data_IF_796685959143
#
_entry.id   IF_796685959143
#
_cell.length_a   1.000
_cell.length_b   1.000
_cell.length_c   1.000
_cell.angle_alpha   90.00
_cell.angle_beta   90.00
_cell.angle_gamma   90.00
#
_symmetry.space_group_name_H-M   'P 1'
#
loop_
_entity.id
_entity.type
_entity.pdbx_description
1 polymer ?
#
# COMPACT_ATOMS: atom_id res chain seq x y z
N UNK A 1 30.08 -30.80 -50.42
CA UNK A 1 30.10 -30.80 -48.78
C UNK A 1 29.66 -29.57 -48.26
N UNK A 2 30.41 -28.67 -48.43
CA UNK A 2 30.28 -27.31 -47.77
C UNK A 2 28.89 -27.01 -47.79
N UNK A 3 28.05 -26.69 -48.80
CA UNK A 3 26.86 -26.15 -49.14
C UNK A 3 25.76 -27.02 -48.22
N UNK A 4 25.68 -28.49 -48.15
CA UNK A 4 24.91 -29.46 -47.63
C UNK A 4 25.78 -29.24 -46.31
N UNK A 5 26.45 -28.89 -45.09
CA UNK A 5 26.71 -28.67 -44.13
C UNK A 5 25.84 -27.39 -43.81
N UNK A 6 25.67 -26.33 -44.83
CA UNK A 6 24.71 -25.13 -44.42
C UNK A 6 23.50 -25.44 -44.43
N UNK A 7 23.06 -26.20 -45.21
CA UNK A 7 21.38 -26.78 -44.83
C UNK A 7 21.15 -27.27 -43.91
N UNK A 8 21.77 -28.16 -43.27
CA UNK A 8 21.72 -28.37 -41.95
C UNK A 8 21.67 -27.53 -40.63
N UNK A 9 22.67 -26.87 -40.81
CA UNK A 9 22.81 -25.81 -39.55
C UNK A 9 21.93 -24.87 -39.63
N UNK A 10 21.51 -24.48 -40.72
CA UNK A 10 19.91 -23.54 -40.92
C UNK A 10 18.89 -24.13 -40.55
N UNK A 11 18.68 -25.21 -40.91
CA UNK A 11 17.06 -26.07 -40.58
C UNK A 11 17.40 -26.44 -38.56
N UNK A 12 18.68 -26.57 -38.59
CA UNK A 12 18.66 -26.87 -36.95
C UNK A 12 18.38 -25.94 -36.04
N UNK A 13 19.21 -24.26 -36.51
CA UNK A 13 18.91 -22.95 -35.74
C UNK A 13 17.38 -22.93 -36.36
N UNK A 14 16.63 -22.83 -37.44
CA UNK A 14 15.32 -22.64 -37.53
C UNK A 14 14.00 -23.35 -35.95
N UNK A 15 14.73 -24.86 -36.14
CA UNK A 15 13.92 -25.60 -35.47
C UNK A 15 13.76 -24.96 -33.48
N UNK A 16 15.44 -24.62 -33.80
CA UNK A 16 15.81 -24.48 -32.21
C UNK A 16 15.06 -23.10 -31.92
N UNK A 17 14.69 -21.98 -33.08
CA UNK A 17 14.13 -20.47 -32.82
C UNK A 17 12.42 -20.81 -32.78
N UNK A 18 12.10 -22.01 -33.80
CA UNK A 18 10.67 -21.79 -33.24
C UNK A 18 10.50 -22.62 -31.80
N UNK A 19 11.27 -23.74 -31.24
CA UNK A 19 10.79 -24.22 -29.58
C UNK A 19 11.26 -22.69 -28.75
N UNK A 20 12.19 -21.82 -28.81
CA UNK A 20 12.09 -20.35 -28.12
C UNK A 20 11.24 -19.35 -28.45
N UNK A 21 10.32 -19.52 -29.58
CA UNK A 21 8.95 -18.64 -29.43
C UNK A 21 7.68 -20.02 -28.88
N UNK A 22 8.02 -20.87 -29.12
CA UNK A 22 7.05 -21.62 -27.86
C UNK A 22 7.24 -21.55 -26.78
N UNK A 23 8.39 -21.41 -26.11
CA UNK A 23 8.32 -21.26 -25.00
C UNK A 23 7.98 -19.77 -24.21
N UNK A 24 8.16 -18.87 -25.12
CA UNK A 24 7.52 -17.31 -24.99
C UNK A 24 5.85 -17.22 -24.30
N UNK A 25 5.22 -18.58 -25.24
CA UNK A 25 4.02 -18.76 -24.82
C UNK A 25 3.76 -18.97 -23.34
N UNK A 26 4.09 -20.01 -22.40
CA UNK A 26 3.92 -19.73 -21.29
C UNK A 26 4.48 -18.44 -20.52
N UNK A 27 5.24 -17.71 -21.09
CA UNK A 27 5.51 -16.17 -20.58
C UNK A 27 4.37 -15.17 -20.64
N UNK A 28 4.00 -14.83 -22.41
CA UNK A 28 2.44 -13.82 -22.06
C UNK A 28 1.35 -14.22 -22.18
N UNK A 29 0.62 -15.71 -21.46
CA UNK A 29 -0.23 -16.27 -21.99
C UNK A 29 -0.14 -17.02 -23.49
N UNK A 30 -0.97 -17.90 -24.00
CA UNK A 30 -1.46 -18.24 -25.03
C UNK A 30 -1.92 -16.93 -25.82
N UNK A 31 -1.05 -16.32 -26.56
CA UNK A 31 -1.37 -15.50 -27.73
C UNK A 31 -0.52 -15.85 -29.11
N UNK A 32 -1.94 -15.68 -30.16
CA UNK A 32 -1.02 -16.62 -31.38
C UNK A 32 -0.20 -15.94 -32.39
N UNK A 33 -0.10 -14.83 -31.62
CA UNK A 33 1.63 -14.48 -32.29
C UNK A 33 2.78 -15.22 -31.88
N UNK A 34 2.85 -15.85 -31.13
CA UNK A 34 4.36 -16.98 -30.79
C UNK A 34 3.81 -18.13 -31.50
N UNK A 35 2.91 -18.91 -31.67
CA UNK A 35 2.29 -19.90 -32.32
C UNK A 35 2.46 -19.44 -33.67
N UNK A 36 2.18 -18.46 -34.24
CA UNK A 36 2.09 -18.09 -35.62
C UNK A 36 3.95 -17.80 -36.27
N UNK A 37 4.80 -17.44 -35.07
CA UNK A 37 6.13 -17.24 -35.45
C UNK A 37 6.47 -18.49 -35.18
N UNK A 38 6.31 -19.36 -34.14
CA UNK A 38 6.56 -20.60 -34.39
C UNK A 38 6.40 -21.44 -35.57
N UNK A 39 5.40 -21.45 -36.11
CA UNK A 39 5.03 -22.15 -37.09
C UNK A 39 5.63 -21.12 -38.60
N UNK A 40 5.69 -20.31 -38.67
CA UNK A 40 6.88 -19.83 -39.67
C UNK A 40 8.40 -20.16 -39.82
N UNK A 41 8.62 -19.92 -38.21
CA UNK A 41 10.54 -20.69 -38.31
C UNK A 41 10.23 -22.60 -38.78
N UNK A 42 9.12 -22.89 -38.20
CA UNK A 42 9.13 -24.09 -38.51
C UNK A 42 8.76 -24.57 -40.36
N UNK A 43 7.98 -23.39 -41.07
CA UNK A 43 8.04 -23.09 -42.68
C UNK A 43 9.12 -23.10 -43.18
N UNK A 44 10.29 -22.18 -42.80
CA UNK A 44 11.50 -21.89 -42.86
C UNK A 44 12.50 -23.14 -42.81
N UNK A 45 12.39 -23.98 -41.80
CA UNK A 45 13.11 -25.23 -41.60
C UNK A 45 12.83 -26.18 -43.00
N UNK A 46 11.27 -26.21 -43.10
CA UNK A 46 10.95 -26.99 -44.02
C UNK A 46 11.07 -26.69 -45.53
N UNK A 47 11.01 -25.32 -45.75
CA UNK A 47 11.86 -25.06 -46.93
C UNK A 47 13.21 -25.33 -46.79
N UNK A 48 13.88 -25.16 -46.41
CA UNK A 48 15.65 -25.48 -46.37
C UNK A 48 15.94 -26.66 -46.39
N UNK A 49 14.72 -27.75 -46.14
CA UNK A 49 14.78 -29.08 -46.45
C UNK A 49 14.69 -29.82 -47.88
N UNK A 50 13.35 -28.94 -48.38
CA UNK A 50 12.94 -29.12 -49.82
C UNK A 50 14.32 -28.57 -50.51
N UNK A 51 14.97 -27.23 -50.37
CA UNK A 51 16.29 -26.61 -50.91
C UNK A 51 17.14 -28.08 -50.78
N UNK A 52 17.27 -28.53 -49.59
CA UNK A 52 18.35 -29.11 -49.79
C UNK A 52 18.19 -30.82 -50.78
N UNK A 53 16.85 -31.19 -50.38
CA UNK A 53 16.38 -32.12 -51.06
C UNK A 53 16.69 -32.29 -52.70
N UNK A 54 16.10 -30.84 -53.14
CA UNK A 54 16.31 -30.36 -54.95
C UNK A 54 17.73 -30.73 -55.16
N UNK A 55 18.79 -30.44 -54.49
CA UNK A 55 20.36 -30.33 -54.64
C UNK A 55 20.47 -31.64 -54.67
N UNK A 56 20.33 -32.82 -53.82
CA UNK A 56 20.72 -34.13 -53.98
C UNK A 56 19.48 -34.74 -55.49
N UNK A 57 18.87 -34.32 -55.70
CA UNK A 57 17.77 -35.22 -56.64
C UNK A 57 17.61 -34.03 -57.97
N UNK A 58 18.76 -33.97 -59.05
CA UNK A 58 18.87 -33.25 -60.18
C UNK A 58 17.91 -33.48 -61.24
N UNK A 59 16.55 -34.95 -60.71
CA UNK A 59 15.55 -34.56 -61.76
C UNK A 59 14.77 -34.06 -61.57
N UNK A 60 14.12 -33.88 -60.21
CA UNK A 60 13.31 -32.55 -59.69
C UNK A 60 13.47 -31.71 -59.29
N UNK A 61 14.90 -31.07 -59.57
CA UNK A 61 14.95 -29.98 -58.93
C UNK A 61 14.47 -28.51 -59.37
N UNK A 62 14.54 -28.64 -60.39
CA UNK A 62 12.86 -27.20 -60.60
C UNK A 62 11.92 -27.44 -59.88
N UNK A 63 10.69 -28.09 -59.85
CA UNK A 63 9.59 -28.55 -59.03
C UNK A 63 10.02 -27.98 -57.97
N UNK A 64 11.17 -28.92 -56.99
CA UNK A 64 11.52 -28.73 -55.87
C UNK A 64 11.53 -27.23 -55.65
N UNK A 65 12.59 -26.18 -56.39
CA UNK A 65 12.91 -25.06 -56.18
C UNK A 65 11.90 -24.14 -56.21
N UNK A 66 10.56 -24.30 -57.48
CA UNK A 66 9.64 -23.38 -57.44
C UNK A 66 8.82 -23.62 -56.13
N UNK A 67 8.50 -24.68 -55.64
CA UNK A 67 7.81 -25.03 -54.06
C UNK A 67 7.88 -24.27 -53.27
N UNK A 68 9.61 -24.32 -53.23
CA UNK A 68 10.72 -23.44 -52.01
C UNK A 68 9.70 -21.81 -52.18
N UNK A 69 9.92 -21.48 -53.28
CA UNK A 69 9.73 -20.05 -53.36
C UNK A 69 8.14 -19.57 -52.96
N UNK A 70 7.31 -20.26 -53.05
CA UNK A 70 5.69 -20.12 -52.91
C UNK A 70 5.86 -20.09 -51.00
N UNK A 71 6.82 -21.25 -50.43
CA UNK A 71 6.91 -21.42 -49.25
C UNK A 71 7.30 -20.28 -48.53
N UNK A 72 8.37 -19.72 -49.16
CA UNK A 72 8.76 -18.44 -48.66
C UNK A 72 8.07 -17.17 -48.57
N UNK A 73 7.39 -17.14 -49.69
CA UNK A 73 6.15 -16.20 -49.70
C UNK A 73 5.09 -16.72 -48.55
N UNK A 74 4.99 -17.77 -48.51
CA UNK A 74 3.81 -17.85 -47.57
C UNK A 74 4.63 -17.78 -45.68
N UNK A 75 5.45 -18.01 -45.53
CA UNK A 75 6.22 -17.99 -44.62
C UNK A 75 6.73 -16.60 -44.24
N UNK A 76 7.04 -15.83 -44.92
CA UNK A 76 6.76 -14.09 -44.82
C UNK A 76 5.67 -13.34 -44.43
N UNK A 77 4.84 -14.19 -44.89
CA UNK A 77 3.47 -13.33 -44.63
C UNK A 77 2.93 -14.32 -43.06
N UNK A 78 3.40 -15.34 -43.05
CA UNK A 78 2.75 -15.63 -41.24
C UNK A 78 3.85 -15.14 -40.24
N UNK A 79 4.97 -14.64 -40.35
CA UNK A 79 5.82 -14.16 -39.63
C UNK A 79 5.46 -12.60 -39.53
N UNK A 80 5.32 -11.74 -40.59
CA UNK A 80 4.57 -10.46 -40.59
C UNK A 80 3.24 -10.36 -39.75
N UNK A 81 2.59 -11.20 -39.87
CA UNK A 81 0.94 -11.30 -39.26
C UNK A 81 1.77 -11.98 -37.66
N UNK A 82 2.11 -12.76 -37.21
CA UNK A 82 2.83 -13.06 -35.96
C UNK A 82 3.33 -11.48 -35.11
N UNK A 83 4.32 -10.78 -35.93
CA UNK A 83 4.79 -9.95 -35.62
C UNK A 83 3.74 -8.77 -35.50
N UNK A 84 2.57 -8.33 -36.21
CA UNK A 84 1.86 -7.15 -36.02
C UNK A 84 1.12 -8.02 -35.02
N UNK A 85 0.51 -8.96 -34.87
CA UNK A 85 -0.29 -9.29 -33.49
C UNK A 85 1.14 -9.45 -32.34
N UNK A 86 2.16 -9.20 -31.93
CA UNK A 86 2.78 -9.02 -31.03
C UNK A 86 2.61 -7.02 -30.20
N UNK A 87 2.02 -6.36 -31.22
CA UNK A 87 1.96 -4.82 -30.47
C UNK A 87 0.55 -5.10 -29.87
N UNK A 88 -0.17 -6.02 -30.02
CA UNK A 88 -1.09 -5.76 -28.76
C UNK A 88 -1.14 -6.38 -27.69
N UNK A 89 -0.23 -7.42 -27.29
CA UNK A 89 0.82 -7.68 -26.25
C UNK A 89 1.53 -6.58 -25.42
N UNK A 90 2.21 -5.20 -26.53
CA UNK A 90 2.93 -4.57 -25.97
C UNK A 90 1.98 -3.62 -24.92
N UNK A 91 0.50 -3.61 -25.97
CA UNK A 91 -0.48 -2.16 -25.76
C UNK A 91 -0.91 -2.90 -24.45
N UNK A 92 -1.33 -4.11 -23.63
CA UNK A 92 -1.70 -4.67 -22.93
C UNK A 92 -1.34 -4.57 -21.52
N UNK A 93 0.46 -4.51 -21.87
CA UNK A 93 1.46 -4.26 -21.08
C UNK A 93 1.56 -3.04 -20.56
N UNK A 94 1.59 -2.15 -21.41
CA UNK A 94 1.18 -0.83 -20.89
C UNK A 94 -0.03 0.09 -20.75
N UNK A 95 -1.13 -1.08 -21.10
CA UNK A 95 -2.40 -0.30 -19.91
C UNK A 95 -2.51 -1.22 -18.51
N UNK A 96 -1.74 -1.87 -18.03
CA UNK A 96 -1.69 -2.66 -17.28
C UNK A 96 -0.80 -1.77 -16.31
N UNK A 97 0.28 -1.59 -16.77
CA UNK A 97 1.28 -0.69 -16.02
C UNK A 97 0.69 0.61 -15.60
N UNK A 98 -0.07 1.52 -16.49
CA UNK A 98 -0.88 2.78 -16.59
C UNK A 98 -1.62 2.65 -15.83
N UNK A 99 -3.00 1.61 -15.30
CA UNK A 99 -3.78 1.41 -14.67
C UNK A 99 -3.42 1.19 -12.72
N UNK A 100 -1.87 0.24 -13.04
CA UNK A 100 -1.41 0.18 -11.42
C UNK A 100 -1.02 1.79 -11.21
N UNK A 101 -0.38 2.20 -12.03
CA UNK A 101 0.43 3.56 -11.44
C UNK A 101 -1.25 4.69 -11.33
N UNK A 102 -2.22 4.80 -11.85
CA UNK A 102 -3.53 5.38 -11.90
C UNK A 102 -4.03 4.98 -10.07
N UNK A 103 -4.13 3.68 -9.69
CA UNK A 103 -4.61 3.03 -8.57
C UNK A 103 -3.91 3.36 -7.28
N UNK A 104 -2.56 3.68 -7.71
CA UNK A 104 -1.26 3.28 -6.35
C UNK A 104 -1.66 5.39 -6.55
N UNK A 105 -1.51 6.08 -7.36
CA UNK A 105 -2.17 7.33 -6.84
C UNK A 105 -3.25 8.08 -6.29
N UNK A 106 -4.57 7.02 -7.29
CA UNK A 106 -5.70 7.06 -5.98
C UNK A 106 -5.24 7.30 -4.34
N UNK A 107 -4.85 6.31 -4.00
CA UNK A 107 -4.83 5.82 -3.01
C UNK A 107 -4.18 6.67 -2.19
N UNK A 108 -3.20 7.04 -2.89
CA UNK A 108 -1.58 8.13 -2.09
C UNK A 108 -2.71 9.43 -2.13
N UNK A 109 -3.62 10.18 -3.01
CA UNK A 109 -4.48 11.12 -2.95
C UNK A 109 -5.41 10.93 -1.90
N UNK A 110 -6.27 9.38 -1.69
CA UNK A 110 -6.92 9.22 -0.97
C UNK A 110 -6.28 9.63 0.63
N UNK A 111 -5.20 8.84 0.88
CA UNK A 111 -4.45 9.30 2.31
C UNK A 111 -3.90 10.42 2.56
N UNK A 112 -3.37 11.25 1.63
CA UNK A 112 -3.19 12.91 1.56
C UNK A 112 -4.57 13.66 2.05
N UNK A 113 -5.54 13.37 1.52
CA UNK A 113 -6.97 13.54 1.46
C UNK A 113 -7.33 13.60 2.99
N UNK A 114 -7.12 12.49 3.48
CA UNK A 114 -7.31 11.73 4.83
C UNK A 114 -6.80 12.96 6.10
N UNK A 115 -5.77 12.81 5.74
CA UNK A 115 -4.73 13.28 6.68
C UNK A 115 -4.99 14.74 6.78
N UNK A 116 -5.06 15.46 5.67
CA UNK A 116 -5.19 17.05 5.63
C UNK A 116 -6.34 17.30 6.69
N UNK A 117 -7.52 16.00 6.11
CA UNK A 117 -9.40 16.46 6.91
C UNK A 117 -9.10 16.40 8.24
N UNK A 118 -8.08 15.00 9.04
CA UNK A 118 -7.68 14.86 9.90
C UNK A 118 -7.27 16.00 10.51
N UNK A 119 -5.98 16.31 9.82
CA UNK A 119 -5.43 17.35 10.30
C UNK A 119 -6.14 18.82 10.58
N UNK A 120 -7.52 19.43 9.81
CA UNK A 120 -8.09 20.57 9.63
C UNK A 120 -8.99 19.99 10.99
N UNK A 121 -9.69 18.79 10.90
CA UNK A 121 -10.68 18.60 12.36
C UNK A 121 -10.08 19.09 13.27
N UNK A 122 -8.59 18.07 13.62
CA UNK A 122 -8.17 18.60 15.29
C UNK A 122 -7.89 19.99 15.01
N UNK A 123 -7.34 20.93 14.56
CA UNK A 123 -7.31 22.55 14.45
C UNK A 123 -8.68 23.15 14.67
N UNK A 124 -9.74 22.53 14.47
CA UNK A 124 -11.02 22.93 14.56
C UNK A 124 -11.76 22.43 16.28
N UNK A 125 -11.25 21.24 16.34
CA UNK A 125 -11.54 20.66 18.10
C UNK A 125 -10.98 21.49 19.19
N UNK A 126 -9.40 21.57 18.83
CA UNK A 126 -8.52 22.37 19.07
C UNK A 126 -8.68 24.29 19.52
N UNK A 127 -9.50 24.71 18.43
CA UNK A 127 -9.78 26.24 18.87
C UNK A 127 -11.26 26.26 19.32
N UNK A 128 -12.35 25.34 19.47
CA UNK A 128 -13.20 25.21 19.92
C UNK A 128 -13.26 24.70 21.60
N UNK A 129 -12.67 23.95 21.53
CA UNK A 129 -12.15 23.47 22.82
C UNK A 129 -11.54 24.47 23.61
N UNK A 130 -10.33 24.89 23.41
CA UNK A 130 -9.48 25.77 24.26
C UNK A 130 -9.85 27.39 24.36
N UNK A 131 -9.86 27.70 23.11
CA UNK A 131 -10.37 29.03 22.71
C UNK A 131 -11.21 30.21 23.79
N UNK A 132 -12.83 29.35 23.97
CA UNK A 132 -13.17 29.87 24.61
C UNK A 132 -12.76 30.53 26.44
N UNK A 133 -11.94 28.86 26.67
CA UNK A 133 -11.32 28.70 27.79
C UNK A 133 -10.42 29.63 28.48
N UNK A 134 -9.40 29.52 27.25
CA UNK A 134 -8.18 30.38 27.54
C UNK A 134 -8.57 31.64 27.68
N UNK A 135 -9.53 32.44 26.77
CA UNK A 135 -9.98 33.56 27.00
C UNK A 135 -10.99 33.86 28.04
N UNK A 136 -11.56 33.50 28.75
CA UNK A 136 -12.12 32.96 29.78
C UNK A 136 -11.15 33.78 31.38
N UNK A 137 -9.83 32.72 31.28
CA UNK A 137 -9.06 32.44 32.23
C UNK A 137 -8.22 34.36 32.06
N UNK A 138 -7.83 34.28 30.48
CA UNK A 138 -7.28 35.39 30.42
C UNK A 138 -8.05 36.41 31.20
N UNK A 139 -9.45 37.02 30.77
CA UNK A 139 -10.63 37.97 32.13
C UNK A 139 -10.46 38.06 33.19
N UNK A 140 -10.39 37.05 33.45
CA UNK A 140 -10.51 36.58 35.10
C UNK A 140 -9.16 36.76 35.37
N UNK A 141 -8.26 36.40 35.23
CA UNK A 141 -6.39 37.32 35.21
C UNK A 141 -6.42 38.41 35.14
N UNK A 142 -6.85 39.11 34.23
CA UNK A 142 -6.85 40.39 34.58
C UNK A 142 -7.64 41.28 35.31
N UNK A 143 -9.07 40.60 35.79
CA UNK A 143 -9.82 40.86 37.11
C UNK A 143 -9.36 41.37 38.73
N UNK A 144 -7.96 40.09 38.31
CA UNK A 144 -7.82 39.85 39.75
C UNK A 144 -6.67 40.58 40.02
N UNK A 145 -6.33 41.74 38.96
CA UNK A 145 -5.49 43.28 39.21
C UNK A 145 -5.81 44.86 39.94
N UNK A 146 -7.29 44.10 39.74
CA UNK A 146 -7.95 45.69 40.20
C UNK A 146 -7.67 45.42 41.84
N UNK A 147 -8.30 46.69 41.99
CA UNK A 147 -8.02 47.03 43.43
C UNK A 147 -9.43 46.86 44.82
N UNK A 148 -10.69 47.13 43.61
CA UNK A 148 -11.93 47.09 44.29
C UNK A 148 -12.36 45.44 44.33
N UNK A 149 -11.85 44.45 44.32
CA UNK A 149 -12.04 43.15 44.97
C UNK A 149 -11.61 42.85 46.15
N UNK A 150 -12.54 42.51 47.13
CA UNK A 150 -12.02 42.36 48.22
C UNK A 150 -11.39 40.71 47.83
N UNK A 151 -10.25 40.39 49.51
CA UNK A 151 -9.47 39.25 49.17
C UNK A 151 -10.04 37.61 49.15
N UNK A 152 -11.58 38.03 49.76
CA UNK A 152 -12.70 36.37 49.38
C UNK A 152 -12.97 36.36 48.12
N UNK A 153 -13.57 37.72 47.41
CA UNK A 153 -13.72 37.44 46.02
C UNK A 153 -12.18 37.01 44.95
N UNK A 154 -11.36 37.18 45.55
CA UNK A 154 -9.95 36.86 44.52
C UNK A 154 -9.28 35.69 44.55
N UNK A 155 -9.94 35.42 46.22
CA UNK A 155 -9.86 33.61 46.39
C UNK A 155 -11.24 32.89 45.21
N UNK A 156 -12.22 33.05 45.44
CA UNK A 156 -12.97 32.59 44.70
C UNK A 156 -12.56 32.94 42.92
N UNK A 157 -12.28 33.22 42.61
CA UNK A 157 -11.46 33.75 40.93
C UNK A 157 -10.45 33.26 40.76
N UNK A 158 -9.53 32.66 41.78
CA UNK A 158 -8.70 31.78 41.61
C UNK A 158 -8.75 30.56 41.57
N UNK A 159 -9.62 30.37 42.27
CA UNK A 159 -10.30 28.90 42.69
C UNK A 159 -11.17 28.41 41.00
N UNK A 160 -11.88 29.70 40.56
CA UNK A 160 -12.23 29.51 39.36
C UNK A 160 -11.25 29.09 38.15
N UNK A 161 -10.14 29.92 38.41
CA UNK A 161 -9.28 29.92 37.37
C UNK A 161 -8.59 28.41 37.32
N UNK A 162 -8.40 27.99 38.55
CA UNK A 162 -7.96 26.67 38.52
C UNK A 162 -8.97 25.67 37.78
N UNK A 163 -10.07 25.84 38.40
CA UNK A 163 -11.58 24.46 37.38
C UNK A 163 -11.03 25.20 35.79
N UNK A 164 -11.19 26.37 35.47
CA UNK A 164 -11.05 26.26 33.69
C UNK A 164 -9.70 25.60 33.23
N UNK A 165 -8.64 25.90 34.05
CA UNK A 165 -7.15 25.01 33.91
C UNK A 165 -7.17 23.35 33.63
N UNK A 166 -7.89 23.18 34.63
CA UNK A 166 -7.90 21.64 34.63
C UNK A 166 -9.02 20.87 33.59
N UNK A 167 -9.87 21.63 33.73
CA UNK A 167 -10.83 21.49 32.06
C UNK A 167 -10.14 21.48 30.61
N UNK A 168 -9.26 22.54 30.44
CA UNK A 168 -8.95 22.62 29.23
C UNK A 168 -8.09 21.69 29.11
N UNK A 169 -6.80 21.31 30.95
CA UNK A 169 -6.39 20.15 30.09
C UNK A 169 -6.47 18.76 29.85
N UNK A 170 -8.15 18.64 30.66
CA UNK A 170 -8.84 17.31 30.44
C UNK A 170 -9.18 17.39 29.10
N UNK A 171 -9.74 18.50 28.21
CA UNK A 171 -10.05 18.28 26.39
C UNK A 171 -8.60 17.86 25.86
N UNK A 172 -7.28 18.92 26.51
CA UNK A 172 -5.86 18.69 25.51
C UNK A 172 -6.31 17.34 25.56
N UNK A 173 -6.34 16.45 26.75
CA UNK A 173 -5.34 15.03 27.35
C UNK A 173 -7.04 13.96 26.32
N UNK A 174 -8.04 14.58 26.12
CA UNK A 174 -9.09 13.43 25.83
C UNK A 174 -8.70 13.90 24.05
N UNK A 175 -8.42 15.12 23.52
CA UNK A 175 -7.84 15.19 21.81
C UNK A 175 -7.03 14.86 21.68
N UNK A 176 -5.80 14.35 23.15
CA UNK A 176 -4.63 13.65 22.40
C UNK A 176 -4.86 12.30 22.47
N UNK A 177 -5.67 11.87 23.36
CA UNK A 177 -6.09 10.44 23.39
C UNK A 177 -6.88 10.05 21.67
N UNK A 178 -7.27 11.08 20.99
CA UNK A 178 -7.71 10.67 19.32
C UNK A 178 -6.54 10.42 18.91
N UNK A 179 -5.43 11.17 19.34
CA UNK A 179 -4.29 11.39 18.27
C UNK A 179 -3.36 10.16 19.06
N UNK A 180 -3.61 8.80 19.60
CA UNK A 180 -3.17 7.43 20.02
C UNK A 180 -2.41 6.99 18.96
N UNK A 181 -2.69 6.66 17.65
CA UNK A 181 -1.24 5.91 16.89
C UNK A 181 -0.52 5.96 16.63
N UNK A 182 0.19 7.34 17.03
CA UNK A 182 1.48 7.36 17.35
C UNK A 182 2.70 6.79 18.11
N UNK A 183 1.50 6.54 19.11
CA UNK A 183 2.96 6.21 20.88
C UNK A 183 3.10 4.48 20.53
N UNK A 184 1.90 3.91 19.41
CA UNK A 184 1.58 2.34 19.31
C UNK A 184 2.57 1.98 17.96
N UNK A 185 2.61 3.01 17.20
CA UNK A 185 3.42 2.76 16.11
C UNK A 185 4.80 2.60 16.44
N UNK A 186 5.41 2.96 17.53
CA UNK A 186 6.79 3.33 17.74
C UNK A 186 7.40 2.65 19.08
N UNK A 187 6.20 2.22 19.90
CA UNK A 187 6.67 1.66 21.37
C UNK A 187 6.07 0.32 21.72
N UNK A 188 4.86 0.15 20.70
CA UNK A 188 3.94 -0.75 20.35
C UNK A 188 3.10 -1.13 21.75
N UNK A 189 1.66 -1.70 21.51
CA UNK A 189 0.80 -1.72 22.60
C UNK A 189 0.72 -1.82 23.93
N UNK A 190 1.80 -2.67 24.54
CA UNK A 190 2.17 -2.91 25.84
C UNK A 190 2.59 -1.65 26.52
N UNK A 191 3.78 -1.06 25.54
CA UNK A 191 3.78 -0.13 26.38
C UNK A 191 3.51 1.15 26.29
N UNK A 192 2.35 1.56 25.54
CA UNK A 192 1.94 2.71 25.27
C UNK A 192 0.64 2.15 26.69
N UNK A 193 0.18 1.07 26.65
CA UNK A 193 -1.10 0.86 27.58
C UNK A 193 -0.08 1.46 29.20
N UNK A 194 0.89 0.84 29.62
CA UNK A 194 1.58 1.03 30.49
C UNK A 194 1.55 2.14 30.92
N UNK A 195 2.31 3.23 29.51
CA UNK A 195 2.61 4.60 30.01
C UNK A 195 1.40 5.55 30.39
N UNK A 196 0.31 5.04 29.86
CA UNK A 196 -0.99 6.10 29.92
C UNK A 196 -1.83 5.04 31.59
N UNK A 197 -1.59 4.23 31.63
CA UNK A 197 -2.08 3.72 32.74
C UNK A 197 -1.18 4.04 34.14
N UNK A 198 0.06 4.30 34.16
CA UNK A 198 1.14 4.92 35.17
C UNK A 198 0.83 6.34 35.06
N UNK A 199 0.22 7.46 33.67
CA UNK A 199 -0.20 8.96 34.32
C UNK A 199 -1.69 8.87 35.32
N UNK A 200 -1.92 7.62 34.50
CA UNK A 200 -3.77 7.54 35.99
C UNK A 200 -3.24 7.63 37.23
N UNK A 201 -2.56 6.11 37.42
CA UNK A 201 -2.09 6.26 38.55
C UNK A 201 -1.25 7.67 39.55
N UNK A 202 -0.94 7.99 38.55
CA UNK A 202 0.08 9.34 39.44
C UNK A 202 -1.13 10.30 39.98
N UNK A 203 -1.96 10.14 39.36
CA UNK A 203 -3.24 11.08 40.03
C UNK A 203 -4.03 10.82 41.34
N UNK A 204 -3.66 9.38 41.73
CA UNK A 204 -4.03 8.97 42.96
C UNK A 204 -5.30 8.31 42.77
N UNK A 205 -6.23 8.64 41.83
CA UNK A 205 -7.75 8.94 41.71
C UNK A 205 -7.64 7.09 41.64
N UNK A 206 -7.10 6.39 41.11
CA UNK A 206 -7.52 5.13 40.45
C UNK A 206 -6.14 4.26 40.49
N UNK A 207 -6.11 3.25 41.38
CA UNK A 207 -4.96 2.42 40.93
C UNK A 207 -5.18 0.99 40.29
N UNK A 208 -4.27 1.49 38.49
CA UNK A 208 -4.19 0.36 37.98
C UNK A 208 -3.31 -0.65 37.96
N UNK A 209 -3.35 -2.35 38.21
CA UNK A 209 -2.26 -2.99 38.00
C UNK A 209 -2.51 -3.62 36.66
N UNK A 210 -1.58 -3.84 36.14
CA UNK A 210 -1.54 -4.02 34.77
C UNK A 210 -0.76 -5.66 34.88
N UNK A 211 -1.04 -6.88 34.01
CA UNK A 211 -0.36 -7.94 33.84
C UNK A 211 -0.04 -8.21 32.73
N UNK A 212 1.37 -8.61 32.79
CA UNK A 212 2.15 -8.49 31.49
C UNK A 212 2.28 -9.90 31.14
N UNK A 213 1.79 -10.88 30.11
CA UNK A 213 2.23 -12.17 29.80
C UNK A 213 3.76 -11.73 29.17
N UNK A 214 4.80 -13.00 29.02
CA UNK A 214 5.91 -13.30 28.90
C UNK A 214 5.90 -13.20 27.10
N UNK A 215 4.99 -13.71 26.98
CA UNK A 215 4.68 -14.02 25.39
C UNK A 215 4.23 -12.55 24.81
N UNK A 216 4.90 -12.18 23.50
CA UNK A 216 4.23 -10.87 22.76
C UNK A 216 3.65 -12.11 21.57
N UNK A 217 1.99 -11.86 21.63
CA UNK A 217 1.68 -12.50 20.39
C UNK A 217 1.66 -11.48 19.07
N UNK A 218 2.18 -11.67 17.94
CA UNK A 218 2.30 -11.16 16.60
C UNK A 218 1.11 -10.59 16.51
N UNK A 219 0.40 -9.76 16.77
CA UNK A 219 -0.61 -8.95 16.39
C UNK A 219 -0.54 -7.84 15.23
N UNK A 220 -1.27 -7.92 14.35
CA UNK A 220 -1.16 -6.54 13.16
C UNK A 220 -1.45 -5.14 13.64
N UNK A 221 -0.60 -3.78 13.72
CA UNK A 221 -1.02 -2.81 13.67
C UNK A 221 -1.89 -2.18 14.06
N UNK A 222 -3.26 -2.57 13.54
CA UNK A 222 -4.38 -2.04 13.03
C UNK A 222 -4.73 -2.94 14.93
N UNK A 223 -4.81 -3.79 14.77
CA UNK A 223 -5.45 -5.06 16.09
C UNK A 223 -4.57 -4.13 17.30
N UNK A 224 -3.77 -3.73 16.97
CA UNK A 224 -2.89 -2.65 18.52
C UNK A 224 -3.70 -2.05 18.84
N UNK A 225 -3.42 -1.02 17.52
CA UNK A 225 -4.48 0.65 17.86
C UNK A 225 -5.86 0.33 18.42
N UNK A 226 -6.40 -0.39 18.12
CA UNK A 226 -8.26 -0.89 18.04
C UNK A 226 -7.98 -1.55 19.68
N UNK A 227 -7.12 -2.11 19.83
CA UNK A 227 -7.23 -2.44 21.96
C UNK A 227 -6.93 -1.42 22.24
N UNK A 228 -5.78 -0.76 22.08
CA UNK A 228 -5.67 0.24 22.86
C UNK A 228 -6.53 1.43 23.18
N UNK A 229 -7.56 1.47 22.33
CA UNK A 229 -8.77 2.73 21.89
C UNK A 229 -9.73 2.06 23.18
N UNK A 230 -9.79 0.58 22.90
CA UNK A 230 -10.76 -0.17 23.59
C UNK A 230 -10.51 0.06 24.94
N UNK A 231 -9.44 0.18 25.55
CA UNK A 231 -8.91 -0.11 27.14
C UNK A 231 -8.99 1.44 27.83
N UNK A 232 -8.69 2.29 26.39
CA UNK A 232 -8.66 3.63 27.08
C UNK A 232 -10.10 4.38 27.41
N UNK A 233 -11.07 3.48 26.16
CA UNK A 233 -12.51 3.77 26.22
C UNK A 233 -12.90 3.40 27.84
N UNK A 234 -12.69 2.26 28.19
CA UNK A 234 -13.42 1.21 29.06
C UNK A 234 -12.53 2.11 30.64
N UNK A 235 -11.29 2.58 30.65
CA UNK A 235 -10.77 3.32 31.95
C UNK A 235 -11.18 4.71 32.32
N UNK A 236 -11.32 5.37 30.64
CA UNK A 236 -12.21 6.35 31.07
C UNK A 236 -13.52 6.45 31.49
N UNK A 237 -14.33 5.44 30.63
CA UNK A 237 -15.57 5.45 31.40
C UNK A 237 -15.88 4.83 33.01
N UNK A 238 -14.63 4.13 33.16
CA UNK A 238 -14.52 3.37 34.64
C UNK A 238 -14.31 4.68 35.59
N UNK A 239 -13.44 5.75 35.43
CA UNK A 239 -13.03 6.94 35.94
C UNK A 239 -14.34 7.95 35.71
N UNK A 240 -15.29 7.79 34.66
CA UNK A 240 -16.35 9.07 34.87
C UNK A 240 -17.86 8.49 35.60
N UNK A 241 -17.97 7.33 35.82
CA UNK A 241 -19.00 6.58 36.20
C UNK A 241 -18.97 5.53 37.10
N UNK A 242 -17.60 5.11 37.67
CA UNK A 242 -17.84 3.75 38.59
C UNK A 242 -17.43 4.82 40.45
N UNK A 243 -16.61 5.10 40.36
CA UNK A 243 -16.32 5.49 42.06
C UNK A 243 -15.54 4.36 42.19
N UNK A 244 -14.67 3.68 41.35
CA UNK A 244 -14.11 2.50 42.19
C UNK A 244 -12.61 3.12 42.38
N UNK A 245 -12.69 2.49 43.26
CA UNK A 245 -10.66 3.30 43.90
C UNK A 245 -9.88 2.05 43.27
N UNK A 246 -10.18 1.17 42.77
CA UNK A 246 -9.14 0.17 42.51
C UNK A 246 -9.78 -0.73 40.92
N UNK A 247 -9.30 -1.32 39.91
CA UNK A 247 -8.99 -1.94 38.67
C UNK A 247 -8.19 -2.98 38.18
N UNK A 248 -8.14 -4.24 38.01
CA UNK A 248 -7.38 -5.05 37.52
C UNK A 248 -7.76 -5.76 36.69
N UNK A 249 -6.85 -5.69 35.50
CA UNK A 249 -7.06 -6.16 34.21
C UNK A 249 -6.06 -6.76 33.26
#
# INVERSE_FOLDING_TARGET
MVTQSLYIISILLQIFVAVLALRFISFTRIKISWVLISIGFIMMAFRRFIEFSAHLNTKYYEELSRASEWIGIATSVVIAVGVWLIRDIFYSLKRAEIEQKRSERKVLTAIMHTEEKERRRFAEDIHDGLGPLLSTIKLYVNELTSEELSIEEKKDSINYINQLIDDAVSDIRTTANNLTPRVIHEYGLISAVEEFCNGISRTQKLNIQLDKPDLKPEISKHAEINLYRIINELINNTLKHSGAKSVTD
#
